data_IF_457165937032
#
_entry.id   IF_457165937032
#
_cell.length_a   1.000
_cell.length_b   1.000
_cell.length_c   1.000
_cell.angle_alpha   90.00
_cell.angle_beta   90.00
_cell.angle_gamma   90.00
#
_symmetry.space_group_name_H-M   'P 1'
#
loop_
_entity.id
_entity.type
_entity.pdbx_description
1 polymer ?
#
# COMPACT_ATOMS: atom_id res chain seq x y z
N UNK A 1 0.73 17.06 4.94
CA UNK A 1 1.48 18.86 5.50
C UNK A 1 0.55 18.88 6.62
N UNK A 2 1.82 19.25 7.79
CA UNK A 2 0.49 19.46 9.41
C UNK A 2 -0.27 18.29 9.49
N UNK A 3 -0.04 16.86 9.57
CA UNK A 3 -0.76 15.85 9.70
C UNK A 3 -1.68 15.59 8.79
N UNK A 4 -2.14 16.53 7.86
CA UNK A 4 -3.66 16.02 6.87
C UNK A 4 -2.91 15.64 5.81
N UNK A 5 -3.83 14.74 5.03
CA UNK A 5 -3.19 13.93 3.62
C UNK A 5 -3.79 15.40 2.87
N UNK A 6 -2.74 15.58 1.54
CA UNK A 6 -2.86 16.65 0.75
C UNK A 6 -3.15 16.54 -0.32
N UNK A 7 -2.36 14.89 -0.95
CA UNK A 7 -2.48 15.10 -2.17
C UNK A 7 -1.58 13.10 -2.32
N UNK A 8 -1.98 12.85 -3.48
CA UNK A 8 -1.29 11.21 -3.48
C UNK A 8 -1.25 11.37 -5.34
N UNK A 9 0.22 10.62 -5.52
CA UNK A 9 0.15 10.04 -7.09
C UNK A 9 0.73 9.35 -7.48
N UNK A 10 0.68 8.68 -8.58
CA UNK A 10 1.23 6.92 -8.93
C UNK A 10 2.97 7.12 -9.02
N UNK A 11 3.63 6.32 -8.67
CA UNK A 11 4.76 6.52 -9.56
C UNK A 11 5.33 7.06 -10.55
N UNK A 12 4.40 6.48 -11.39
CA UNK A 12 4.46 6.81 -12.99
C UNK A 12 6.26 6.65 -13.97
N UNK A 13 6.57 7.46 -14.16
CA UNK A 13 8.26 7.26 -14.23
C UNK A 13 9.08 7.47 -13.42
N UNK A 14 8.94 7.67 -12.39
CA UNK A 14 9.58 8.13 -11.12
C UNK A 14 10.04 9.65 -10.82
N UNK A 15 9.58 10.35 -12.22
CA UNK A 15 9.55 12.09 -11.87
C UNK A 15 8.34 12.59 -12.18
N UNK A 16 7.49 11.90 -12.93
CA UNK A 16 5.74 12.62 -13.13
C UNK A 16 4.58 11.14 -13.45
N UNK A 17 3.98 11.70 -12.13
CA UNK A 17 2.96 10.54 -11.77
C UNK A 17 2.04 10.99 -11.97
N UNK A 18 0.39 9.94 -12.07
CA UNK A 18 -0.79 10.65 -12.11
C UNK A 18 -1.19 10.96 -11.05
N UNK A 19 -2.29 12.43 -10.98
CA UNK A 19 -2.73 12.60 -9.74
C UNK A 19 -3.82 11.29 -9.51
N UNK A 20 -3.54 11.14 -7.80
CA UNK A 20 -4.92 10.30 -7.36
C UNK A 20 -5.31 10.33 -6.35
N UNK A 21 -5.46 11.68 -5.73
CA UNK A 21 -5.60 12.45 -4.63
C UNK A 21 -7.01 12.30 -4.12
N UNK A 22 -8.32 12.48 -4.87
CA UNK A 22 -9.63 12.02 -4.95
C UNK A 22 -9.83 10.69 -4.74
N UNK A 23 -8.98 9.92 -5.60
CA UNK A 23 -9.44 7.90 -5.15
C UNK A 23 -8.71 7.67 -4.38
N UNK A 24 -7.42 7.90 -3.68
CA UNK A 24 -6.53 7.21 -2.59
C UNK A 24 -7.62 8.09 -1.36
N UNK A 25 -8.09 9.19 -1.28
CA UNK A 25 -8.99 9.15 -0.51
C UNK A 25 -9.79 8.67 0.12
N UNK A 26 -10.62 7.75 -0.64
CA UNK A 26 -11.13 6.73 -0.56
C UNK A 26 -10.98 5.68 0.39
N UNK A 27 -9.47 5.29 0.28
CA UNK A 27 -9.35 4.36 0.81
C UNK A 27 -9.33 4.09 2.37
N UNK A 28 -9.63 3.61 3.06
CA UNK A 28 -10.37 3.45 4.57
C UNK A 28 -8.77 3.53 5.33
N UNK A 29 -8.16 2.49 5.09
CA UNK A 29 -6.69 2.30 5.52
C UNK A 29 -5.42 3.66 5.26
N UNK A 30 -5.51 4.39 4.67
CA UNK A 30 -5.07 5.35 4.18
C UNK A 30 -5.45 6.81 5.15
N UNK A 31 -4.72 7.08 6.42
CA UNK A 31 -5.44 7.62 7.47
C UNK A 31 -5.38 9.54 6.85
N UNK A 32 -6.21 9.97 7.34
CA UNK A 32 -7.14 11.50 6.53
C UNK A 32 -6.21 12.73 7.12
N UNK A 33 -5.56 12.33 8.60
CA UNK A 33 -4.96 12.72 10.00
C UNK A 33 -4.50 12.02 10.58
N UNK A 34 -3.06 12.49 10.54
CA UNK A 34 -1.74 11.70 11.68
C UNK A 34 -2.27 12.05 13.00
N UNK A 35 -1.78 11.31 13.62
CA UNK A 35 -2.19 11.42 15.20
C UNK A 35 -0.01 11.49 15.52
N UNK A 36 -0.26 11.87 16.99
CA UNK A 36 0.88 11.70 17.43
C UNK A 36 2.12 13.14 16.83
N UNK A 37 3.55 12.80 17.28
CA UNK A 37 4.42 13.56 16.30
C UNK A 37 4.51 13.24 15.40
N UNK A 38 4.44 13.89 14.16
CA UNK A 38 4.97 14.37 12.93
C UNK A 38 5.72 15.17 12.16
N UNK A 39 6.15 14.73 11.03
CA UNK A 39 7.10 16.39 10.08
C UNK A 39 5.75 16.73 9.35
N UNK A 40 5.72 18.48 9.64
CA UNK A 40 5.00 19.18 8.74
C UNK A 40 4.93 19.20 7.40
N UNK A 41 6.21 18.67 6.84
CA UNK A 41 5.60 17.63 5.44
C UNK A 41 6.47 16.27 5.89
N UNK A 42 5.07 15.13 4.62
CA UNK A 42 6.11 13.72 5.02
C UNK A 42 5.18 13.45 3.83
N UNK A 43 6.09 12.77 3.11
CA UNK A 43 5.25 11.97 1.52
C UNK A 43 5.68 10.44 2.03
N UNK A 44 5.27 9.59 2.14
CA UNK A 44 4.65 8.40 2.61
C UNK A 44 4.35 7.79 1.57
N UNK A 45 5.41 6.59 0.87
CA UNK A 45 5.60 5.40 0.04
C UNK A 45 5.00 4.27 -0.09
N UNK A 46 3.82 3.39 -0.69
CA UNK A 46 3.36 2.53 -0.24
C UNK A 46 2.75 1.92 -1.34
N UNK A 47 2.19 0.47 -1.18
CA UNK A 47 1.35 -0.06 -2.42
C UNK A 47 0.41 0.07 -2.01
N UNK A 48 -0.84 0.29 -3.06
CA UNK A 48 -2.00 -0.41 -3.14
C UNK A 48 -2.33 -1.16 -4.04
N UNK A 49 -3.04 -1.99 -3.24
CA UNK A 49 -3.46 -3.54 -3.46
C UNK A 49 -4.28 -4.23 -3.33
N UNK A 50 -5.18 -4.85 -3.84
CA UNK A 50 -6.53 -6.28 -3.76
C UNK A 50 -6.44 -7.20 -3.35
N UNK A 51 -6.90 -7.67 -2.21
CA UNK A 51 -6.81 -9.12 -1.69
C UNK A 51 -7.21 -10.15 -2.69
N UNK A 52 -7.03 -11.26 -2.72
CA UNK A 52 -7.48 -12.60 -3.34
C UNK A 52 -8.95 -12.72 -3.43
N UNK A 53 -9.62 -12.71 -1.96
CA UNK A 53 -10.88 -12.69 -1.72
C UNK A 53 -11.81 -11.17 -2.50
N UNK A 54 -11.03 -9.90 -2.62
CA UNK A 54 -11.51 -8.73 -2.75
C UNK A 54 -11.76 -8.68 -4.59
N UNK A 55 -10.92 -9.18 -4.90
CA UNK A 55 -10.36 -9.73 -6.52
C UNK A 55 -11.23 -10.38 -7.29
N UNK A 56 -11.87 -11.50 -6.67
CA UNK A 56 -12.87 -12.85 -6.72
C UNK A 56 -13.79 -12.34 -6.79
N UNK A 57 -14.74 -11.67 -5.60
CA UNK A 57 -15.67 -10.91 -5.47
C UNK A 57 -15.91 -9.94 -6.48
N UNK A 58 -15.21 -8.94 -7.04
CA UNK A 58 -14.90 -8.46 -7.74
C UNK A 58 -15.39 -8.37 -9.33
N UNK A 59 -14.45 -9.92 -9.59
CA UNK A 59 -14.72 -10.13 -10.92
C UNK A 59 -15.87 -11.07 -11.11
N UNK A 60 -16.62 -11.21 -9.98
CA UNK A 60 -17.72 -11.87 -10.17
C UNK A 60 -18.76 -10.87 -10.57
N UNK A 61 -19.19 -10.11 -9.38
CA UNK A 61 -19.77 -8.81 -10.04
C UNK A 61 -19.53 -8.13 -11.56
N UNK A 62 -18.48 -7.90 -11.66
CA UNK A 62 -18.34 -7.77 -13.35
C UNK A 62 -19.10 -8.56 -14.39
N UNK A 63 -18.71 -9.99 -14.19
CA UNK A 63 -19.43 -11.67 -14.44
C UNK A 63 -20.78 -10.80 -14.77
N UNK A 64 -21.62 -10.53 -13.78
CA UNK A 64 -23.07 -10.28 -13.75
C UNK A 64 -23.16 -8.99 -14.80
N UNK A 65 -22.33 -8.31 -14.33
CA UNK A 65 -22.60 -7.20 -15.16
C UNK A 65 -21.88 -7.02 -16.90
N UNK A 66 -21.84 -8.52 -17.01
CA UNK A 66 -21.01 -8.74 -18.60
C UNK A 66 -20.03 -7.71 -18.57
N UNK A 67 -19.39 -7.29 -18.13
CA UNK A 67 -18.17 -6.97 -18.27
C UNK A 67 -16.89 -7.83 -18.04
N UNK A 68 -15.55 -7.49 -18.96
CA UNK A 68 -14.61 -8.23 -19.18
C UNK A 68 -13.90 -7.79 -17.56
N UNK A 69 -13.46 -9.26 -17.00
CA UNK A 69 -13.16 -9.40 -15.78
C UNK A 69 -11.36 -9.19 -15.81
N UNK A 70 -11.23 -8.68 -14.74
CA UNK A 70 -9.93 -8.17 -14.44
C UNK A 70 -9.21 -9.84 -14.42
N UNK A 71 -7.61 -9.72 -15.02
CA UNK A 71 -6.86 -10.71 -15.03
C UNK A 71 -5.84 -11.23 -13.60
N UNK A 72 -5.66 -10.13 -12.87
CA UNK A 72 -5.44 -10.13 -11.81
C UNK A 72 -5.59 -9.44 -10.52
N UNK A 73 -5.24 -9.76 -9.61
CA UNK A 73 -4.91 -8.65 -8.46
C UNK A 73 -4.42 -7.30 -8.67
N UNK A 74 -3.31 -7.41 -9.38
CA UNK A 74 -2.49 -6.47 -9.37
C UNK A 74 -3.22 -5.80 -10.59
N UNK A 75 -3.93 -5.58 -11.62
CA UNK A 75 -4.31 -4.98 -12.87
C UNK A 75 -5.89 -4.51 -12.02
N UNK A 76 -6.29 -5.29 -11.30
CA UNK A 76 -8.01 -4.68 -10.64
C UNK A 76 -7.09 -3.73 -9.72
N UNK A 77 -6.34 -4.38 -8.90
CA UNK A 77 -6.20 -2.48 -7.98
C UNK A 77 -5.82 -1.49 -8.63
N UNK A 78 -4.89 -1.14 -9.76
CA UNK A 78 -4.58 -0.08 -10.38
C UNK A 78 -5.58 -0.08 -11.49
N UNK A 79 -6.29 -0.69 -12.01
CA UNK A 79 -7.94 -0.36 -12.41
C UNK A 79 -8.70 0.19 -12.00
N UNK A 80 -8.67 -0.13 -10.57
CA UNK A 80 -9.69 0.50 -9.72
C UNK A 80 -8.91 1.96 -9.08
N UNK A 81 -7.50 1.93 -8.94
CA UNK A 81 -7.54 3.44 -8.09
C UNK A 81 -7.56 4.33 -9.51
N UNK A 82 -7.19 4.03 -10.72
CA UNK A 82 -6.89 5.11 -11.69
C UNK A 82 -8.79 5.58 -12.17
N UNK A 83 -9.51 6.06 -11.73
CA UNK A 83 -11.11 5.81 -12.04
C UNK A 83 -11.20 7.49 -11.86
N UNK A 84 -12.05 7.84 -13.20
CA UNK A 84 -11.86 9.33 -13.12
C UNK A 84 -13.25 9.51 -12.05
N UNK A 85 -13.84 9.01 -11.99
CA UNK A 85 -15.31 9.06 -10.69
C UNK A 85 -14.45 7.88 -9.73
N UNK A 86 -14.03 8.71 -8.24
CA UNK A 86 -13.51 8.32 -7.06
C UNK A 86 -14.69 7.71 -6.52
N UNK A 87 -15.98 7.94 -6.74
CA UNK A 87 -16.75 7.32 -6.43
C UNK A 87 -16.91 5.63 -7.07
N UNK A 88 -16.79 5.30 -7.91
CA UNK A 88 -16.35 4.09 -8.52
C UNK A 88 -15.02 3.14 -7.37
N UNK A 89 -13.99 4.05 -7.21
CA UNK A 89 -12.65 3.79 -6.34
C UNK A 89 -13.78 3.56 -4.90
N UNK A 90 -14.69 3.99 -4.45
CA UNK A 90 -14.81 3.93 -2.97
C UNK A 90 -15.22 2.58 -2.58
N UNK A 91 -15.88 1.98 -4.04
CA UNK A 91 -16.80 0.85 -4.00
C UNK A 91 -15.77 -0.79 -4.03
N UNK A 92 -14.89 0.20 -4.52
CA UNK A 92 -13.74 -1.16 -4.57
C UNK A 92 -12.64 -1.58 -3.07
N UNK A 93 -12.58 -3.02 -3.08
CA UNK A 93 -11.88 -2.76 -1.48
C UNK A 93 -10.57 -2.88 -1.80
N UNK A 94 -9.99 -1.58 -1.90
CA UNK A 94 -8.07 -1.28 -1.96
C UNK A 94 -8.19 -1.08 -0.48
N UNK A 95 -6.73 -1.54 -0.86
CA UNK A 95 -5.89 -1.73 0.73
C UNK A 95 -4.42 -1.47 0.42
N UNK A 96 -4.09 -0.86 1.37
CA UNK A 96 -2.37 0.12 1.76
C UNK A 96 -1.44 -0.97 2.37
N UNK A 97 -0.19 -0.38 1.87
CA UNK A 97 1.03 -1.21 2.80
C UNK A 97 1.43 0.22 2.64
N UNK A 98 1.92 1.13 3.61
CA UNK A 98 3.27 2.07 3.70
C UNK A 98 4.71 1.15 4.12
N UNK A 99 5.48 1.03 2.81
CA UNK A 99 7.04 0.75 3.00
C UNK A 99 8.21 1.71 3.04
N UNK A 100 8.09 2.73 2.94
CA UNK A 100 9.06 3.71 3.17
C UNK A 100 8.56 5.00 2.93
N UNK A 101 9.45 6.05 2.74
CA UNK A 101 9.24 7.74 2.58
C UNK A 101 9.85 8.42 1.21
N UNK A 102 9.60 9.54 1.07
CA UNK A 102 9.87 10.36 0.02
C UNK A 102 10.28 11.76 0.81
N UNK A 103 10.14 13.10 0.77
CA UNK A 103 10.65 14.00 1.22
C UNK A 103 9.53 13.95 2.80
N UNK A 104 10.52 14.65 3.39
CA UNK A 104 10.34 14.98 5.45
C UNK A 104 11.19 16.35 5.31
N UNK A 105 10.27 16.93 6.32
CA UNK A 105 11.00 18.10 6.96
C UNK A 105 11.91 17.90 7.58
N UNK A 106 11.58 16.82 9.02
CA UNK A 106 12.58 16.72 10.36
C UNK A 106 12.07 14.93 10.17
N UNK A 107 13.25 14.26 10.10
CA UNK A 107 13.03 12.97 10.16
C UNK A 107 13.96 12.34 11.05
N UNK A 108 13.01 11.62 12.21
CA UNK A 108 13.58 11.14 13.57
C UNK A 108 14.13 9.90 13.31
N UNK A 109 13.17 8.84 12.79
CA UNK A 109 13.78 7.32 12.36
C UNK A 109 15.63 7.45 12.14
N UNK A 110 15.85 6.75 12.92
CA UNK A 110 17.48 5.85 12.55
C UNK A 110 17.63 4.75 11.28
N UNK A 111 16.65 4.11 11.65
CA UNK A 111 16.61 2.80 10.91
C UNK A 111 15.16 2.70 10.31
N UNK A 112 15.11 1.89 8.87
CA UNK A 112 14.26 1.56 8.13
C UNK A 112 13.12 1.03 9.50
N UNK A 113 13.57 0.07 10.02
CA UNK A 113 12.55 -0.07 11.53
C UNK A 113 11.69 0.62 11.86
N UNK A 114 12.60 1.87 12.64
CA UNK A 114 11.72 2.59 13.54
C UNK A 114 11.24 3.44 12.30
N UNK A 115 11.61 3.52 10.86
CA UNK A 115 10.43 4.41 9.94
C UNK A 115 8.85 4.00 10.50
N UNK A 116 8.74 2.16 10.54
CA UNK A 116 7.91 0.93 10.18
C UNK A 116 6.95 1.50 11.85
N UNK A 117 7.89 1.40 12.05
CA UNK A 117 6.89 1.67 13.48
C UNK A 117 6.21 2.77 14.00
N UNK A 118 7.21 4.31 13.50
CA UNK A 118 6.82 5.43 13.20
C UNK A 118 4.80 5.64 12.15
N UNK A 119 5.13 4.71 11.09
CA UNK A 119 3.98 4.67 10.53
C UNK A 119 3.15 4.21 11.29
N UNK A 120 3.05 2.73 11.62
CA UNK A 120 2.00 2.13 12.29
C UNK A 120 1.58 3.15 13.49
N UNK A 121 2.07 4.42 14.32
CA UNK A 121 1.85 5.11 14.97
C UNK A 121 0.93 6.16 14.49
N UNK A 122 1.50 6.52 13.33
CA UNK A 122 0.68 7.70 12.42
C UNK A 122 -0.87 6.76 11.77
N UNK A 123 -0.97 5.11 12.33
CA UNK A 123 -2.01 4.73 11.67
C UNK A 123 -2.22 4.44 10.14
N UNK A 124 -0.70 3.92 9.63
CA UNK A 124 -0.88 3.32 8.72
C UNK A 124 -0.08 2.03 8.41
N UNK A 125 -1.32 0.88 8.09
CA UNK A 125 -0.79 -0.48 7.97
C UNK A 125 0.68 -0.32 7.47
N UNK A 126 1.59 -1.16 7.61
CA UNK A 126 2.60 -1.53 7.29
C UNK A 126 2.24 -3.46 7.28
N UNK A 127 3.06 -3.68 5.61
CA UNK A 127 3.30 -5.38 6.16
C UNK A 127 3.51 -6.47 7.36
N UNK A 128 2.72 -6.98 7.85
CA UNK A 128 2.63 -7.78 8.91
C UNK A 128 4.07 -8.88 8.69
N UNK A 129 4.03 -9.31 7.80
CA UNK A 129 5.18 -10.60 7.64
C UNK A 129 6.77 -9.51 7.79
N UNK A 130 6.77 -8.17 7.90
CA UNK A 130 8.56 -7.67 7.98
C UNK A 130 9.08 -7.99 9.41
N UNK A 131 9.92 -8.51 9.27
CA UNK A 131 11.12 -8.90 10.35
C UNK A 131 12.13 -8.48 10.21
N UNK A 132 13.14 -8.39 11.37
CA UNK A 132 14.42 -8.20 11.72
C UNK A 132 14.88 -9.04 11.91
N UNK A 133 16.45 -9.34 11.19
CA UNK A 133 16.77 -10.11 10.88
C UNK A 133 18.45 -9.21 11.48
N UNK A 134 19.61 -10.47 11.95
CA UNK A 134 20.67 -9.94 12.57
C UNK A 134 21.49 -10.39 11.54
N UNK A 135 21.70 -11.50 10.85
CA UNK A 135 22.28 -12.44 10.03
C UNK A 135 22.29 -11.97 8.67
N UNK A 136 23.03 -12.58 7.85
CA UNK A 136 22.98 -12.98 6.20
C UNK A 136 22.05 -14.92 6.54
N UNK A 137 21.97 -15.20 7.82
CA UNK A 137 21.55 -17.02 7.69
C UNK A 137 20.16 -16.30 8.08
N UNK A 138 19.34 -15.64 8.77
CA UNK A 138 18.39 -15.07 9.69
C UNK A 138 17.67 -14.71 8.18
N UNK A 139 18.42 -13.62 7.03
CA UNK A 139 17.89 -13.35 6.19
C UNK A 139 17.26 -14.38 5.36
N UNK A 140 17.97 -14.69 5.10
CA UNK A 140 17.93 -16.41 3.99
C UNK A 140 17.08 -17.48 4.61
N UNK A 141 16.89 -17.87 5.95
CA UNK A 141 15.45 -18.51 6.50
C UNK A 141 14.31 -17.56 6.51
N UNK A 142 14.21 -16.24 6.68
CA UNK A 142 12.91 -15.87 6.90
C UNK A 142 12.46 -15.77 5.48
N UNK A 143 13.00 -15.54 4.35
CA UNK A 143 13.13 -15.68 3.06
C UNK A 143 12.18 -16.67 2.68
N UNK A 144 13.11 -17.71 2.68
CA UNK A 144 12.54 -19.42 2.46
C UNK A 144 11.54 -19.64 3.03
N UNK A 145 10.81 -19.14 4.26
CA UNK A 145 9.79 -19.22 5.37
C UNK A 145 8.79 -18.41 4.40
N UNK A 146 9.12 -17.15 3.92
CA UNK A 146 8.19 -16.14 3.11
C UNK A 146 7.44 -17.10 1.55
N UNK A 147 8.34 -17.95 1.29
CA UNK A 147 8.23 -18.40 0.06
C UNK A 147 7.24 -20.10 0.05
N UNK A 148 7.62 -20.45 1.41
CA UNK A 148 6.44 -21.47 1.58
C UNK A 148 4.85 -21.03 1.88
N UNK A 149 4.60 -19.91 2.29
CA UNK A 149 3.81 -19.43 2.98
C UNK A 149 3.33 -18.42 1.88
N UNK A 150 3.63 -17.92 0.78
CA UNK A 150 3.36 -17.20 0.07
C UNK A 150 1.87 -17.17 -0.49
N UNK A 151 1.39 -18.54 -0.91
CA UNK A 151 0.26 -18.73 -1.23
C UNK A 151 -1.25 -18.46 -0.03
N UNK A 152 -0.85 -18.17 1.11
CA UNK A 152 -1.35 -18.04 2.31
C UNK A 152 -1.68 -16.84 3.04
N UNK A 153 -0.91 -15.91 2.19
CA UNK A 153 -0.75 -14.68 2.37
C UNK A 153 -2.89 -13.86 2.29
N UNK A 154 -3.28 -14.20 1.27
CA UNK A 154 -4.24 -14.05 0.47
C UNK A 154 -4.19 -12.37 -0.08
N UNK A 155 -2.87 -11.95 -0.73
CA UNK A 155 -2.55 -10.98 -1.46
C UNK A 155 -1.35 -11.50 -2.24
N UNK A 156 -1.18 -11.29 -3.20
CA UNK A 156 0.38 -11.21 -4.23
C UNK A 156 1.67 -10.46 -3.91
N UNK A 157 2.12 -10.73 -3.57
CA UNK A 157 3.68 -10.42 -3.56
C UNK A 157 4.90 -11.19 -4.32
N UNK A 158 5.76 -9.96 -4.81
CA UNK A 158 6.77 -9.73 -5.82
C UNK A 158 8.18 -10.64 -5.24
N UNK A 159 8.10 -10.38 -3.79
CA UNK A 159 9.08 -10.73 -3.05
C UNK A 159 10.05 -10.38 -1.82
N UNK A 160 10.88 -10.59 -1.56
CA UNK A 160 11.30 -10.01 -0.09
C UNK A 160 12.20 -9.05 -0.80
N UNK A 161 12.45 -7.55 0.24
CA UNK A 161 13.43 -6.37 0.25
C UNK A 161 14.03 -6.28 1.55
N UNK A 162 15.53 -6.96 1.27
CA UNK A 162 16.45 -6.25 2.33
C UNK A 162 17.03 -5.21 2.40
#
# INVERSE_FOLDING_TARGET
MNGQFRGAATRGDGKVGENVTANVATIREIPSRLTGEYPSVLEIRGEIYMSHADFHALNEKRGEANETPFANPRNAAAGSLRQLDSAITSERALRFFGYSWGEATTFTAKTQWDFLQQLRGWGFPTNPETRRCNSPEEIMAFYRSIGEKRSLFGYEIDGVVY
#
